data_IF_635147881671
#
_entry.id   IF_635147881671
#
_cell.length_a   1.000
_cell.length_b   1.000
_cell.length_c   1.000
_cell.angle_alpha   90.00
_cell.angle_beta   90.00
_cell.angle_gamma   90.00
#
_symmetry.space_group_name_H-M   'P 1'
#
loop_
_entity.id
_entity.type
_entity.pdbx_description
1 polymer ?
#
# COMPACT_ATOMS: atom_id res chain seq x y z
N UNK A 1 -8.12 0.52 -13.49
CA UNK A 1 -7.14 0.43 -12.18
C UNK A 1 -5.94 -0.56 -12.79
N UNK A 2 -4.88 -0.31 -12.38
CA UNK A 2 -3.49 -1.12 -13.11
C UNK A 2 -3.62 -2.59 -12.23
N UNK A 3 -2.82 -2.94 -13.07
CA UNK A 3 -2.66 -5.04 -12.39
C UNK A 3 -2.32 -4.91 -11.14
N UNK A 4 -2.88 -5.74 -10.43
CA UNK A 4 -1.68 -6.21 -9.16
C UNK A 4 -0.33 -6.72 -9.06
N UNK A 5 0.49 -6.22 -8.45
CA UNK A 5 1.63 -6.16 -8.12
C UNK A 5 2.10 -7.56 -7.59
N UNK A 6 0.87 -8.29 -6.32
CA UNK A 6 0.82 -9.26 -5.82
C UNK A 6 1.10 -10.61 -6.46
N UNK A 7 0.97 -10.76 -7.60
CA UNK A 7 1.11 -12.14 -8.69
C UNK A 7 2.45 -13.01 -8.24
N UNK A 8 2.72 -13.77 -7.22
CA UNK A 8 3.48 -14.62 -6.60
C UNK A 8 4.92 -13.94 -6.33
N UNK A 9 6.14 -14.65 -7.28
CA UNK A 9 7.07 -13.78 -6.96
C UNK A 9 8.26 -13.86 -7.87
N UNK A 10 9.29 -13.50 -7.68
CA UNK A 10 9.94 -13.34 -8.58
C UNK A 10 11.67 -13.69 -7.97
N UNK A 11 12.16 -15.36 -8.88
CA UNK A 11 13.36 -15.45 -8.48
C UNK A 11 14.21 -14.48 -8.48
N UNK A 12 15.05 -14.36 -7.25
CA UNK A 12 16.15 -13.61 -7.01
C UNK A 12 17.69 -14.15 -7.28
N UNK A 13 18.88 -14.14 -7.89
CA UNK A 13 20.15 -14.33 -7.76
C UNK A 13 20.38 -14.31 -6.09
N UNK A 14 20.90 -15.84 -5.97
CA UNK A 14 21.74 -16.10 -4.35
C UNK A 14 22.32 -16.79 -4.75
N UNK A 15 23.38 -17.50 -3.77
CA UNK A 15 24.55 -18.68 -3.34
C UNK A 15 23.94 -19.69 -3.44
N UNK A 16 24.30 -21.01 -4.11
CA UNK A 16 23.91 -22.13 -4.00
C UNK A 16 23.70 -23.12 -2.58
N UNK A 17 22.31 -23.11 -2.23
CA UNK A 17 22.03 -24.19 -0.72
C UNK A 17 20.90 -22.91 -0.49
N UNK A 18 20.87 -22.05 -1.46
CA UNK A 18 19.73 -20.84 -1.19
C UNK A 18 18.62 -21.10 -2.17
N UNK A 19 17.49 -20.54 -1.75
CA UNK A 19 16.37 -20.23 -2.71
C UNK A 19 15.83 -18.49 -2.20
N UNK A 20 15.81 -17.71 -3.28
CA UNK A 20 15.63 -16.07 -2.34
C UNK A 20 13.99 -15.82 -3.60
N UNK A 21 13.27 -15.66 -2.88
CA UNK A 21 11.89 -15.03 -3.82
C UNK A 21 10.94 -13.65 -2.76
N UNK A 22 11.66 -12.15 -3.93
CA UNK A 22 10.87 -11.38 -3.97
C UNK A 22 9.65 -11.09 -4.33
N UNK A 23 8.72 -10.80 -3.64
CA UNK A 23 6.95 -10.47 -3.25
C UNK A 23 6.55 -9.28 -3.33
N UNK A 24 5.81 -8.73 -3.81
CA UNK A 24 4.89 -7.64 -3.09
C UNK A 24 3.55 -7.44 -2.62
N UNK A 25 3.05 -7.24 -1.88
CA UNK A 25 1.71 -7.49 -0.86
C UNK A 25 1.27 -5.91 -0.89
N UNK A 26 -0.32 -5.83 -0.21
CA UNK A 26 -0.93 -4.57 -0.19
C UNK A 26 -0.25 -3.75 1.10
N UNK A 27 -0.08 -2.85 1.53
CA UNK A 27 0.75 -2.12 2.60
C UNK A 27 -0.37 -2.18 3.77
N UNK A 28 -1.83 -2.13 3.12
CA UNK A 28 -2.43 -2.43 4.45
C UNK A 28 -3.82 -1.37 4.52
N UNK A 29 -4.17 -0.95 5.05
CA UNK A 29 -5.23 0.16 4.97
C UNK A 29 -4.37 1.54 4.65
N UNK A 30 -5.21 2.26 3.57
CA UNK A 30 -4.82 3.27 2.63
C UNK A 30 -5.67 4.71 3.42
N UNK A 31 -5.12 5.79 3.89
CA UNK A 31 -6.41 6.86 3.50
C UNK A 31 -6.09 8.07 2.52
N UNK A 32 -7.26 7.78 1.22
CA UNK A 32 -7.52 8.86 0.57
C UNK A 32 -7.87 9.82 0.78
N UNK A 33 -7.24 10.96 0.59
CA UNK A 33 -7.28 12.36 1.21
C UNK A 33 -8.25 13.73 -0.32
N UNK A 34 -8.26 12.82 -1.46
CA UNK A 34 -8.68 13.81 -2.21
C UNK A 34 -7.18 14.83 -2.87
N UNK A 35 -8.14 15.74 -3.27
CA UNK A 35 -8.54 17.10 -2.59
C UNK A 35 -10.17 16.80 -2.94
N UNK A 36 -10.43 16.38 -3.98
CA UNK A 36 -12.08 16.14 -4.39
C UNK A 36 -12.44 14.90 -5.13
N UNK A 37 -13.65 15.11 -5.54
CA UNK A 37 -14.27 13.38 -5.24
C UNK A 37 -13.12 12.31 -6.29
N UNK A 38 -13.16 13.49 -7.29
CA UNK A 38 -12.80 12.49 -8.72
C UNK A 38 -11.13 12.01 -8.18
N UNK A 39 -10.58 13.31 -7.82
CA UNK A 39 -8.83 12.37 -7.67
C UNK A 39 -8.71 11.27 -6.32
N UNK A 40 -10.07 11.17 -5.17
CA UNK A 40 -10.29 10.51 -4.20
C UNK A 40 -10.76 9.35 -4.54
N UNK A 41 -11.52 9.04 -5.62
CA UNK A 41 -12.04 7.58 -6.51
C UNK A 41 -10.63 7.57 -7.31
N UNK A 42 -9.83 7.90 -7.87
CA UNK A 42 -8.80 7.61 -8.79
C UNK A 42 -7.76 6.78 -7.53
N UNK A 43 -7.58 7.73 -6.32
CA UNK A 43 -7.00 7.06 -5.18
C UNK A 43 -7.13 5.95 -4.49
N UNK A 44 -8.70 5.65 -4.30
CA UNK A 44 -8.75 4.47 -3.60
C UNK A 44 -8.87 3.33 -5.02
N UNK A 45 -9.37 3.65 -6.18
CA UNK A 45 -9.09 2.52 -7.31
C UNK A 45 -7.70 2.03 -7.50
N UNK A 46 -6.83 2.71 -7.58
CA UNK A 46 -5.26 2.51 -7.27
C UNK A 46 -4.93 1.48 -6.22
N UNK A 47 -5.65 1.79 -5.07
CA UNK A 47 -4.99 1.14 -3.65
C UNK A 47 -5.38 -0.42 -3.42
N UNK A 48 -7.27 -0.32 -3.93
CA UNK A 48 -7.72 -1.35 -3.72
C UNK A 48 -7.09 -2.13 -4.95
N UNK A 49 -6.74 -1.88 -5.95
CA UNK A 49 -5.87 -2.64 -7.12
C UNK A 49 -5.33 -3.65 -6.63
N UNK A 50 -4.59 -2.61 -5.56
CA UNK A 50 -3.27 -3.26 -4.98
C UNK A 50 -3.06 -4.22 -3.61
N UNK A 51 -4.90 -4.58 -3.58
CA UNK A 51 -5.05 -5.37 -1.97
C UNK A 51 -4.61 -4.35 -0.72
N UNK A 52 -4.81 -3.22 -1.25
CA UNK A 52 -5.58 -2.21 0.24
C UNK A 52 -6.67 -2.38 0.43
N UNK A 53 -6.96 -2.10 1.80
CA UNK A 53 -8.50 -1.86 2.35
C UNK A 53 -8.37 -0.14 2.18
N UNK A 54 -9.41 0.35 2.04
CA UNK A 54 -8.91 1.67 1.92
C UNK A 54 -10.49 2.81 2.50
N UNK A 55 -9.91 4.14 3.02
CA UNK A 55 -10.84 5.18 3.87
C UNK A 55 -10.57 6.44 3.51
N UNK A 56 -11.96 6.93 2.35
CA UNK A 56 -11.89 8.20 1.52
C UNK A 56 -12.41 9.01 2.36
N UNK A 57 -11.69 10.40 2.49
CA UNK A 57 -12.12 11.21 3.13
C UNK A 57 -12.16 12.47 2.21
N UNK A 58 -12.79 12.82 1.26
CA UNK A 58 -12.78 14.16 0.38
C UNK A 58 -14.45 14.45 0.20
N UNK A 59 -14.54 16.01 -0.22
CA UNK A 59 -16.07 16.38 -0.42
C UNK A 59 -16.64 15.96 -1.43
N UNK A 60 -17.86 15.28 -1.14
CA UNK A 60 -18.69 14.28 -2.01
C UNK A 60 -18.18 12.89 -2.71
N UNK A 61 -17.36 12.20 -1.85
CA UNK A 61 -16.70 11.02 -1.57
C UNK A 61 -18.02 10.03 -1.18
N UNK A 62 -18.82 10.38 -0.02
CA UNK A 62 -19.93 9.28 -0.20
C UNK A 62 -20.49 8.91 -1.46
N UNK A 63 -21.39 9.75 -2.19
CA UNK A 63 -21.78 9.93 -3.13
C UNK A 63 -20.95 9.62 -4.21
N UNK A 64 -19.78 9.53 -4.56
CA UNK A 64 -19.01 8.85 -5.89
C UNK A 64 -18.50 7.64 -5.38
N UNK A 65 -18.97 7.20 -4.42
CA UNK A 65 -18.27 5.70 -3.75
C UNK A 65 -19.51 5.23 -3.53
N UNK A 66 -20.47 4.95 -3.55
CA UNK A 66 -21.71 4.57 -3.17
C UNK A 66 -22.06 3.24 -4.03
N UNK A 67 -21.72 2.99 -5.23
CA UNK A 67 -21.84 1.90 -5.62
C UNK A 67 -20.49 0.84 -5.13
N UNK A 68 -19.74 1.15 -5.09
CA UNK A 68 -18.53 0.72 -4.93
C UNK A 68 -18.85 0.28 -3.04
N UNK A 69 -18.85 0.94 -2.32
CA UNK A 69 -19.44 0.50 -0.65
C UNK A 69 -20.88 -0.66 -1.07
N UNK A 70 -21.63 -0.12 -1.94
CA UNK A 70 -23.07 -1.11 -2.18
C UNK A 70 -22.18 -2.57 -2.22
N UNK A 71 -21.69 -2.73 -3.68
CA UNK A 71 -20.91 -3.82 -4.01
C UNK A 71 -19.66 -4.67 -3.33
N UNK A 72 -20.03 -4.24 -1.56
CA UNK A 72 -18.79 -4.57 -0.82
C UNK A 72 -17.56 -4.65 -0.49
N UNK A 73 -17.05 -3.88 -1.36
CA UNK A 73 -15.29 -3.63 -1.89
C UNK A 73 -15.08 -3.36 -0.73
N UNK A 74 -13.53 -3.32 0.32
CA UNK A 74 -13.19 -2.98 1.25
C UNK A 74 -12.86 -1.35 1.22
N UNK A 75 -13.73 -0.64 1.55
CA UNK A 75 -13.99 1.14 1.21
C UNK A 75 -14.98 1.48 2.34
N UNK A 76 -14.37 2.21 3.07
CA UNK A 76 -15.42 3.48 3.71
C UNK A 76 -15.22 4.74 3.31
N UNK A 77 -16.29 5.58 2.88
CA UNK A 77 -16.20 7.12 2.64
C UNK A 77 -17.23 7.88 3.60
N UNK A 78 -16.33 8.52 3.63
CA UNK A 78 -16.81 10.45 4.44
C UNK A 78 -17.24 11.63 3.39
N UNK A 79 -17.93 11.82 3.16
CA UNK A 79 -18.00 13.71 3.16
C UNK A 79 -17.19 14.90 4.16
N UNK A 80 -16.15 15.24 3.25
CA UNK A 80 -15.51 16.37 4.42
C UNK A 80 -14.32 16.35 3.79
N UNK A 81 -13.45 17.05 4.47
CA UNK A 81 -12.09 17.75 4.30
C UNK A 81 -11.01 16.98 5.44
N UNK A 82 -10.13 16.53 5.78
CA UNK A 82 -9.99 16.00 6.85
C UNK A 82 -8.83 16.91 7.75
N UNK A 83 -9.11 17.24 8.88
CA UNK A 83 -8.06 18.43 9.76
C UNK A 83 -6.76 17.43 9.61
N UNK A 84 -5.88 18.31 9.40
CA UNK A 84 -4.09 17.84 9.20
C UNK A 84 -3.74 17.41 10.68
N UNK A 85 -4.15 18.01 12.26
CA UNK A 85 -3.76 17.67 12.89
C UNK A 85 -4.39 16.07 13.55
N UNK A 86 -5.77 15.84 12.95
CA UNK A 86 -6.10 14.62 13.20
C UNK A 86 -5.30 13.63 12.83
N UNK A 87 -4.24 13.26 11.57
CA UNK A 87 -3.40 12.44 11.10
C UNK A 87 -2.17 12.29 12.49
N UNK A 88 -1.97 13.52 13.33
CA UNK A 88 -1.11 12.81 14.76
C UNK A 88 -1.70 11.79 15.71
N UNK A 89 -2.67 11.90 15.66
CA UNK A 89 -3.85 11.12 16.22
C UNK A 89 -4.13 9.97 16.22
N UNK A 90 -4.56 9.61 14.89
CA UNK A 90 -5.66 8.65 14.31
C UNK A 90 -4.33 7.56 14.30
N UNK A 91 -4.91 6.14 14.04
CA UNK A 91 -3.91 4.91 14.32
C UNK A 91 -4.67 3.86 13.09
N UNK A 92 -3.78 2.85 13.00
CA UNK A 92 -4.44 2.02 11.87
C UNK A 92 -4.58 1.71 10.58
N UNK A 93 -3.79 2.76 10.23
CA UNK A 93 -3.45 3.24 8.55
C UNK A 93 -1.65 3.15 8.68
N UNK A 94 -1.84 2.76 6.94
CA UNK A 94 -0.36 2.37 6.53
C UNK A 94 0.06 3.24 5.56
N UNK A 95 -0.67 4.18 5.02
CA UNK A 95 0.03 5.04 4.13
C UNK A 95 -1.42 6.14 3.39
N UNK A 96 -0.80 7.54 3.90
CA UNK A 96 -1.63 8.65 3.42
C UNK A 96 -1.75 8.87 1.83
N UNK A 97 -2.73 8.98 0.88
CA UNK A 97 -2.59 9.54 -0.27
C UNK A 97 -3.48 10.45 -0.55
N UNK A 98 -2.94 11.86 -1.17
CA UNK A 98 -3.44 12.97 -1.45
C UNK A 98 -2.82 13.28 -2.76
N UNK A 99 -3.62 14.34 -3.52
CA UNK A 99 -2.75 15.40 -4.78
C UNK A 99 -3.58 16.85 -4.51
N UNK A 100 -3.55 16.99 -2.87
CA UNK A 100 -3.82 18.67 -2.82
C UNK A 100 -2.82 19.30 -2.88
N UNK A 101 -2.91 20.49 -2.93
CA UNK A 101 -2.41 21.65 -2.81
C UNK A 101 -1.02 21.64 -1.89
N UNK A 102 0.41 21.86 -2.26
CA UNK A 102 1.84 21.93 -1.42
C UNK A 102 1.39 22.65 0.11
N UNK A 103 1.02 23.45 0.00
CA UNK A 103 0.01 23.84 1.61
C UNK A 103 -0.16 22.76 2.72
N UNK A 104 -1.12 22.24 1.79
CA UNK A 104 -1.91 21.21 2.74
C UNK A 104 -1.23 19.92 3.22
N UNK A 105 -0.25 19.29 1.34
CA UNK A 105 1.00 18.96 1.64
C UNK A 105 1.60 18.78 2.48
N UNK A 106 2.17 20.10 3.25
CA UNK A 106 3.37 20.05 4.08
C UNK A 106 2.43 19.89 5.50
N UNK A 107 1.17 20.05 5.57
CA UNK A 107 0.64 20.42 7.01
C UNK A 107 0.68 18.67 7.21
N UNK A 108 0.23 17.69 6.30
CA UNK A 108 -0.18 16.46 6.58
C UNK A 108 1.40 15.28 6.97
N UNK A 109 2.31 15.94 6.33
CA UNK A 109 3.59 15.58 6.52
C UNK A 109 3.95 16.11 7.88
N UNK A 110 3.92 16.75 8.53
CA UNK A 110 4.11 17.64 9.71
C UNK A 110 3.22 17.15 10.89
N UNK A 111 2.14 16.48 10.54
CA UNK A 111 1.01 15.47 11.57
C UNK A 111 1.54 14.57 11.67
N UNK A 112 2.04 14.01 10.56
CA UNK A 112 2.28 12.10 10.46
C UNK A 112 3.87 12.53 11.55
N UNK A 113 5.07 13.28 11.02
CA UNK A 113 5.71 13.12 11.70
C UNK A 113 5.93 13.27 13.50
N UNK A 114 4.59 14.09 13.85
CA UNK A 114 4.42 13.84 15.37
C UNK A 114 4.22 12.44 16.00
N UNK A 115 3.74 11.46 15.18
CA UNK A 115 3.46 10.05 15.45
C UNK A 115 4.66 8.95 16.20
N UNK A 116 4.41 8.65 17.02
CA UNK A 116 5.42 7.54 17.42
C UNK A 116 5.15 5.87 16.23
N UNK A 117 5.97 5.67 16.27
CA UNK A 117 6.33 4.48 15.45
C UNK A 117 6.95 4.75 14.13
N UNK A 118 6.02 3.60 12.87
CA UNK A 118 6.18 3.29 11.58
C UNK A 118 5.98 5.05 11.01
N UNK A 119 7.16 5.09 10.12
CA UNK A 119 7.45 6.46 8.91
C UNK A 119 6.06 6.43 7.77
N UNK A 120 5.32 6.48 8.03
CA UNK A 120 3.75 6.46 7.18
C UNK A 120 4.38 7.69 6.15
N UNK A 121 4.42 6.89 4.96
CA UNK A 121 4.45 7.58 3.43
C UNK A 121 2.83 8.84 3.36
N UNK A 122 3.29 9.72 2.73
CA UNK A 122 2.63 10.37 2.12
C UNK A 122 2.94 10.74 0.50
N UNK A 123 1.45 9.66 0.04
CA UNK A 123 2.07 9.33 -1.15
C UNK A 123 1.13 10.77 -2.00
N UNK A 124 1.89 11.24 -3.46
CA UNK A 124 1.68 12.23 -4.12
C UNK A 124 1.68 11.98 -5.76
N UNK A 125 2.25 10.70 -6.01
CA UNK A 125 2.16 9.62 -7.28
C UNK A 125 0.94 9.21 -7.55
N UNK A 126 -0.23 9.45 -6.97
CA UNK A 126 -1.69 8.30 -6.58
C UNK A 126 -2.01 7.31 -7.93
N UNK A 127 -1.25 7.75 -9.32
CA UNK A 127 -1.41 6.42 -10.26
C UNK A 127 -0.25 5.66 -10.17
N UNK A 128 0.90 5.89 -9.35
CA UNK A 128 1.37 5.02 -9.49
C UNK A 128 1.79 3.69 -8.03
N UNK A 129 1.16 2.78 -9.38
CA UNK A 129 1.21 1.13 -8.17
C UNK A 129 2.27 0.89 -7.25
N UNK A 130 3.21 1.35 -7.14
CA UNK A 130 4.53 0.67 -6.85
C UNK A 130 4.28 1.27 -5.55
N UNK A 131 3.48 2.76 -5.45
CA UNK A 131 3.63 3.56 -4.19
C UNK A 131 2.62 2.87 -3.07
N UNK A 132 1.66 1.76 -3.57
CA UNK A 132 0.68 1.26 -2.72
C UNK A 132 0.79 -0.55 -2.32
N UNK A 133 2.35 -0.76 -2.17
CA UNK A 133 2.52 -2.14 -2.00
C UNK A 133 3.80 -2.13 -1.04
N UNK A 134 4.08 -3.15 -0.53
CA UNK A 134 5.21 -3.60 -0.09
C UNK A 134 5.96 -4.99 -0.09
N UNK A 135 7.74 -4.80 -0.66
CA UNK A 135 8.24 -6.09 -0.60
C UNK A 135 8.29 -6.66 0.13
N UNK A 136 8.16 -8.19 -0.04
CA UNK A 136 8.87 -8.94 0.51
C UNK A 136 9.83 -9.93 0.03
N UNK A 137 11.13 -10.09 0.84
CA UNK A 137 12.12 -10.75 0.23
C UNK A 137 12.15 -11.92 1.34
N UNK A 138 12.07 -13.14 0.96
CA UNK A 138 12.34 -14.81 1.73
C UNK A 138 13.32 -15.28 1.14
N UNK A 139 14.39 -15.66 2.04
CA UNK A 139 15.64 -16.36 1.34
C UNK A 139 15.38 -17.78 2.70
N UNK A 140 15.48 -18.92 2.06
CA UNK A 140 14.89 -20.31 2.04
C UNK A 140 16.57 -21.06 1.95
N UNK A 141 16.98 -21.30 3.23
CA UNK A 141 18.49 -22.02 3.22
C UNK A 141 17.97 -23.32 3.51
N UNK A 142 18.07 -24.18 1.63
CA UNK A 142 17.79 -25.31 1.07
C UNK A 142 18.83 -26.27 1.82
N UNK A 143 19.67 -26.01 2.60
CA UNK A 143 20.72 -26.86 2.78
C UNK A 143 20.78 -27.24 4.39
N UNK A 144 19.80 -26.54 5.14
CA UNK A 144 19.79 -27.12 6.54
C UNK A 144 19.24 -28.40 7.00
N UNK A 145 18.75 -29.42 5.97
CA UNK A 145 18.88 -30.59 6.30
C UNK A 145 19.92 -31.58 6.66
N UNK A 146 21.36 -30.66 5.66
CA UNK A 146 22.52 -31.30 5.61
C UNK A 146 23.41 -32.01 4.54
N UNK A 147 22.61 -31.58 3.46
CA UNK A 147 23.08 -31.15 1.98
C UNK A 147 22.36 -30.99 1.17
N UNK A 148 23.02 -30.26 -0.29
CA UNK A 148 22.49 -29.58 -1.51
C UNK A 148 21.48 -30.36 -1.98
N UNK A 149 20.43 -30.95 -2.08
CA UNK A 149 19.66 -31.80 -3.17
C UNK A 149 19.80 -31.61 -4.63
N UNK A 150 19.65 -30.18 -4.77
CA UNK A 150 19.57 -30.13 -6.68
C UNK A 150 21.63 -29.90 -7.01
N UNK A 151 22.96 -30.19 -6.34
CA UNK A 151 24.24 -30.48 -6.35
C UNK A 151 24.54 -31.89 -6.16
N UNK A 152 23.58 -32.67 -5.24
CA UNK A 152 23.39 -34.00 -5.31
C UNK A 152 22.81 -34.86 -6.64
N UNK A 153 21.90 -34.41 -6.90
CA UNK A 153 21.00 -34.66 -8.26
C UNK A 153 21.69 -34.25 -9.67
N UNK A 154 23.10 -33.52 -9.79
CA UNK A 154 23.93 -32.76 -10.97
C UNK A 154 24.84 -33.62 -10.97
N UNK A 155 25.34 -34.52 -9.93
CA UNK A 155 26.36 -35.19 -9.83
C UNK A 155 26.53 -36.48 -10.15
N UNK A 156 24.89 -37.06 -10.30
CA UNK A 156 24.53 -38.36 -10.87
C UNK A 156 24.19 -38.32 -12.39
#
# INVERSE_FOLDING_TARGET
>A
VPAPLDEGYEEMPGPTGEQNHLSCHGRGLVLCLGPDAESAVEQAGTALSQGNKVVVIAPGAEKALADAIKAGLPIVASDGMLDPDALSHLTGFEAVVSVAEKPLLKQYRMALSKREGALLPVITEHKLDQRYVIERHLCIDTTAAGGNASLIASAE
#
